data_IF_784982019554
#
_entry.id   IF_784982019554
#
_cell.length_a   1.000
_cell.length_b   1.000
_cell.length_c   1.000
_cell.angle_alpha   90.00
_cell.angle_beta   90.00
_cell.angle_gamma   90.00
#
_symmetry.space_group_name_H-M   'P 1'
#
loop_
_entity.id
_entity.type
_entity.pdbx_description
1 polymer ?
#
# COMPACT_ATOMS: atom_id res chain seq x y z
N UNK A 1 -15.23 12.77 5.79
CA UNK A 1 -14.02 12.50 5.18
C UNK A 1 -13.44 11.20 6.46
N UNK A 2 -13.69 9.91 5.29
CA UNK A 2 -13.28 8.67 6.02
C UNK A 2 -11.61 8.86 5.40
N UNK A 3 -10.45 8.79 6.44
CA UNK A 3 -8.98 8.75 6.27
C UNK A 3 -8.89 7.30 5.98
N UNK A 4 -8.35 6.86 4.89
CA UNK A 4 -8.30 5.76 4.78
C UNK A 4 -6.85 5.16 6.00
N UNK A 5 -7.14 3.94 6.67
CA UNK A 5 -5.92 3.90 7.99
C UNK A 5 -4.50 3.19 7.35
N UNK A 6 -4.43 2.60 6.41
CA UNK A 6 -3.01 2.84 5.50
C UNK A 6 -2.74 3.77 4.58
N UNK A 7 -3.38 4.82 4.44
CA UNK A 7 -2.61 5.83 3.63
C UNK A 7 -1.12 6.68 4.50
N UNK A 8 -1.03 5.98 5.39
CA UNK A 8 0.86 6.66 6.15
C UNK A 8 1.37 5.82 6.90
N UNK A 9 1.14 4.32 6.40
CA UNK A 9 1.92 3.10 7.00
C UNK A 9 3.19 3.01 6.68
N UNK A 10 4.18 4.45 7.08
CA UNK A 10 5.37 4.59 6.87
C UNK A 10 6.19 3.57 5.69
N UNK A 11 5.78 4.88 4.17
CA UNK A 11 6.67 4.34 3.20
C UNK A 11 7.82 5.10 3.07
N UNK A 12 8.84 3.92 3.45
CA UNK A 12 10.07 4.43 3.49
C UNK A 12 10.34 4.92 2.42
N UNK A 13 11.82 6.16 1.96
CA UNK A 13 11.57 7.32 0.76
C UNK A 13 11.15 6.08 -0.47
N UNK A 14 11.94 5.19 -1.05
CA UNK A 14 11.39 4.70 -2.43
C UNK A 14 10.06 4.00 -2.18
N UNK A 15 9.56 3.78 -1.16
CA UNK A 15 8.15 3.14 -1.35
C UNK A 15 7.05 4.28 -1.41
N UNK A 16 7.39 5.33 -0.78
CA UNK A 16 7.05 6.79 -0.56
C UNK A 16 7.34 7.41 -2.42
N UNK A 17 8.43 6.84 -2.82
CA UNK A 17 8.71 7.17 -4.66
C UNK A 17 8.23 6.74 -5.19
N UNK A 18 7.89 5.48 -4.95
CA UNK A 18 6.81 4.40 -6.23
C UNK A 18 5.57 5.04 -5.60
N UNK A 19 4.42 5.40 -4.82
CA UNK A 19 3.86 5.68 -4.05
C UNK A 19 3.69 7.16 -4.95
N UNK A 20 4.48 7.87 -5.50
CA UNK A 20 4.08 9.16 -5.79
C UNK A 20 4.06 9.20 -7.17
N UNK A 21 4.84 8.18 -7.90
CA UNK A 21 4.89 7.92 -9.37
C UNK A 21 3.56 7.18 -9.67
N UNK A 22 3.19 6.32 -8.98
CA UNK A 22 1.95 5.51 -9.51
C UNK A 22 0.56 6.80 -9.29
N UNK A 23 0.29 7.54 -8.06
CA UNK A 23 -0.73 8.88 -8.07
C UNK A 23 -1.04 9.24 -9.31
N UNK A 24 0.56 9.82 -9.63
CA UNK A 24 1.09 10.79 -11.06
C UNK A 24 0.57 10.36 -11.90
N UNK A 25 0.79 9.25 -12.16
CA UNK A 25 0.34 8.63 -13.95
C UNK A 25 -1.50 8.26 -13.41
N UNK A 26 -2.16 7.78 -12.42
CA UNK A 26 -2.87 7.95 -12.05
C UNK A 26 -3.87 9.62 -12.67
N UNK A 27 -3.35 10.87 -12.26
CA UNK A 27 -4.04 11.66 -11.93
C UNK A 27 -3.68 12.41 -13.48
N UNK A 28 -2.60 12.17 -14.43
CA UNK A 28 -2.38 12.24 -15.51
C UNK A 28 -3.71 12.02 -16.38
N UNK A 29 -3.95 9.95 -16.16
CA UNK A 29 -4.88 10.28 -16.62
C UNK A 29 -6.14 10.52 -16.53
N UNK A 30 -6.57 10.73 -15.07
CA UNK A 30 -7.60 11.40 -15.41
C UNK A 30 -8.09 12.77 -15.67
N UNK A 31 -6.67 13.31 -15.79
CA UNK A 31 -6.74 14.97 -16.31
C UNK A 31 -6.86 14.78 -18.31
N UNK A 32 -6.19 13.72 -18.57
CA UNK A 32 -6.51 13.48 -20.09
C UNK A 32 -8.18 13.09 -20.44
N UNK A 33 -9.12 12.44 -19.48
CA UNK A 33 -10.59 12.27 -19.68
C UNK A 33 -11.47 13.39 -19.38
N UNK A 34 -11.83 13.54 -20.28
CA UNK A 34 -12.92 14.44 -20.59
C UNK A 34 -14.27 14.43 -18.99
N UNK A 35 -14.30 12.76 -19.13
CA UNK A 35 -15.25 12.57 -18.32
C UNK A 35 -14.28 11.71 -16.78
N UNK A 36 -15.26 11.36 -15.66
CA UNK A 36 -14.68 10.47 -14.34
C UNK A 36 -14.09 9.09 -15.26
N UNK A 37 -12.95 9.07 -14.56
CA UNK A 37 -12.24 7.63 -14.90
C UNK A 37 -13.76 6.45 -14.24
N UNK A 38 -14.00 5.20 -15.37
CA UNK A 38 -14.36 4.48 -14.31
C UNK A 38 -13.23 3.25 -13.97
N UNK A 39 -13.93 2.90 -13.09
CA UNK A 39 -13.23 1.47 -12.03
C UNK A 39 -11.93 0.66 -13.36
N UNK A 40 -12.36 0.24 -14.36
CA UNK A 40 -11.43 -0.63 -15.64
C UNK A 40 -10.89 0.50 -16.02
N UNK A 41 -11.20 1.67 -16.19
CA UNK A 41 -9.98 2.43 -16.50
C UNK A 41 -9.46 3.12 -15.16
N UNK A 42 -9.55 3.10 -13.91
CA UNK A 42 -8.77 3.61 -12.99
C UNK A 42 -7.69 1.62 -12.81
N UNK A 43 -8.44 0.64 -12.89
CA UNK A 43 -7.72 -0.27 -12.51
C UNK A 43 -6.21 -0.42 -13.94
N UNK A 44 -6.40 0.23 -15.18
CA UNK A 44 -5.13 -0.25 -16.50
C UNK A 44 -4.06 0.83 -16.04
N UNK A 45 -5.00 2.11 -15.35
CA UNK A 45 -4.00 3.03 -14.61
C UNK A 45 -2.82 2.70 -13.95
N UNK A 46 -3.71 1.58 -12.82
CA UNK A 46 -3.05 1.53 -11.94
C UNK A 46 -1.92 -0.14 -12.17
N UNK A 47 -2.58 -0.53 -13.47
CA UNK A 47 -1.47 -2.00 -13.98
C UNK A 47 -2.27 -2.99 -13.58
N UNK A 48 -3.05 -3.14 -12.43
CA UNK A 48 -4.24 -4.26 -12.32
C UNK A 48 -4.66 -4.70 -13.01
N UNK A 49 -4.11 -6.14 -13.08
CA UNK A 49 -4.94 -7.44 -14.21
C UNK A 49 -5.49 -7.65 -13.44
N UNK A 50 -7.35 -7.67 -13.13
CA UNK A 50 -8.77 -8.22 -12.53
C UNK A 50 -8.29 -10.04 -13.76
N UNK A 51 -7.13 -10.92 -12.79
CA UNK A 51 -7.65 -12.30 -13.76
C UNK A 51 -6.52 -12.98 -13.16
N UNK A 52 -5.70 -13.05 -12.15
CA UNK A 52 -4.81 -13.67 -11.58
C UNK A 52 -4.87 -13.44 -9.94
N UNK A 53 -4.51 -14.40 -9.26
CA UNK A 53 -4.75 -14.50 -7.84
C UNK A 53 -3.56 -13.99 -6.64
N UNK A 54 -3.48 -13.09 -6.18
CA UNK A 54 -3.06 -13.05 -4.78
C UNK A 54 -2.22 -13.93 -3.85
N UNK A 55 -1.02 -13.35 -4.44
CA UNK A 55 0.37 -13.21 -3.51
C UNK A 55 1.29 -12.47 -4.00
N UNK A 56 1.26 -11.57 -2.85
CA UNK A 56 2.28 -11.49 -1.62
C UNK A 56 1.96 -9.60 -1.07
N UNK A 57 1.76 -9.40 0.18
CA UNK A 57 2.72 -9.88 1.35
C UNK A 57 1.69 -9.75 2.36
N UNK A 58 1.69 -10.56 3.55
CA UNK A 58 1.31 -10.43 4.59
C UNK A 58 2.34 -9.39 5.47
N UNK A 59 1.86 -8.50 6.68
CA UNK A 59 2.56 -8.25 7.30
C UNK A 59 3.49 -8.99 8.37
N UNK A 60 4.80 -9.07 8.16
CA UNK A 60 5.29 -9.97 8.97
C UNK A 60 5.43 -9.18 10.34
N UNK A 61 4.44 -9.51 11.34
CA UNK A 61 4.19 -9.48 13.00
C UNK A 61 5.69 -9.67 12.83
N UNK A 62 6.89 -9.24 13.42
CA UNK A 62 8.30 -9.74 14.13
C UNK A 62 7.78 -9.94 15.39
N UNK A 63 7.38 -11.20 15.68
CA UNK A 63 7.54 -11.44 17.22
C UNK A 63 8.89 -11.40 17.89
N UNK A 64 8.97 -9.87 18.41
CA UNK A 64 10.16 -10.09 19.04
C UNK A 64 9.99 -10.68 20.49
N UNK A 65 10.91 -11.61 20.80
CA UNK A 65 10.67 -12.43 21.94
C UNK A 65 10.81 -11.38 22.89
N UNK A 66 9.72 -11.12 23.96
CA UNK A 66 9.81 -10.72 25.48
C UNK A 66 10.79 -11.07 26.06
N UNK A 67 12.28 -10.52 26.41
CA UNK A 67 13.25 -11.02 26.62
C UNK A 67 12.24 -11.68 28.73
N UNK A 68 12.63 -12.91 28.62
CA UNK A 68 11.58 -13.35 29.97
C UNK A 68 13.08 -13.42 31.19
N UNK A 69 12.45 -12.08 32.26
CA UNK A 69 13.17 -11.93 33.34
C UNK A 69 13.47 -12.88 33.86
N UNK A 70 14.70 -14.15 34.32
CA UNK A 70 15.13 -14.81 35.30
C UNK A 70 14.85 -13.70 36.68
N UNK A 71 13.71 -13.89 37.09
CA UNK A 71 13.80 -13.94 38.79
C UNK A 71 14.48 -14.92 39.65
N UNK A 72 15.79 -14.34 39.86
CA UNK A 72 16.44 -15.19 40.97
C UNK A 72 15.68 -15.23 42.51
N UNK A 73 15.27 -16.22 42.69
CA UNK A 73 15.03 -16.42 44.36
C UNK A 73 15.72 -17.27 44.59
N UNK A 74 16.33 -16.81 45.63
CA UNK A 74 17.20 -17.43 46.61
C UNK A 74 16.50 -17.26 47.93
#
# INVERSE_FOLDING_TARGET
>A
MTTDPRAGADLTDDALQDEIELVGDLVVAASASEDPLTEDEIDRALGIERGRDGSTEAPQGTSHPHRAGKRLNA
#
